data_IF_914067883469
#
_entry.id   IF_914067883469
#
_cell.length_a   1.000
_cell.length_b   1.000
_cell.length_c   1.000
_cell.angle_alpha   90.00
_cell.angle_beta   90.00
_cell.angle_gamma   90.00
#
_symmetry.space_group_name_H-M   'P 1'
#
loop_
_entity.id
_entity.type
_entity.pdbx_description
1 polymer ?
#
# COMPACT_ATOMS: atom_id res chain seq x y z
N UNK A 1 8.79 -16.78 -12.66
CA UNK A 1 7.91 -15.75 -12.34
C UNK A 1 8.27 -14.50 -13.50
N UNK A 2 7.26 -14.52 -14.37
CA UNK A 2 7.16 -13.27 -15.19
C UNK A 2 6.57 -11.92 -14.99
N UNK A 3 7.33 -11.14 -14.02
CA UNK A 3 7.29 -10.11 -13.44
C UNK A 3 6.32 -9.07 -14.56
N UNK A 4 6.48 -9.00 -16.06
CA UNK A 4 5.94 -8.62 -16.84
C UNK A 4 4.12 -9.16 -17.52
N UNK A 5 3.73 -10.71 -17.09
CA UNK A 5 2.48 -11.50 -17.00
C UNK A 5 1.78 -10.84 -16.24
N UNK A 6 2.70 -10.50 -14.39
CA UNK A 6 1.80 -10.30 -13.37
C UNK A 6 1.38 -8.24 -13.69
N UNK A 7 2.20 -7.70 -14.43
CA UNK A 7 1.99 -5.94 -14.21
C UNK A 7 0.65 -6.12 -15.52
N UNK A 8 0.58 -7.59 -16.75
CA UNK A 8 0.00 -7.16 -17.36
C UNK A 8 -1.58 -7.98 -16.81
N UNK A 9 -1.65 -9.21 -16.07
CA UNK A 9 -2.84 -9.78 -15.74
C UNK A 9 -3.04 -8.28 -14.46
N UNK A 10 -2.63 -7.56 -14.03
CA UNK A 10 -2.83 -6.94 -12.78
C UNK A 10 -3.55 -5.64 -13.69
N UNK A 11 -3.02 -5.21 -14.79
CA UNK A 11 -3.41 -4.14 -15.71
C UNK A 11 -4.89 -5.05 -16.15
N UNK A 12 -4.89 -5.50 -17.16
CA UNK A 12 -6.11 -6.40 -17.40
C UNK A 12 -7.10 -6.53 -16.59
N UNK A 13 -7.23 -6.88 -15.38
CA UNK A 13 -7.87 -7.35 -14.29
C UNK A 13 -8.80 -6.06 -13.71
N UNK A 14 -8.15 -4.37 -14.06
CA UNK A 14 -8.29 -3.28 -13.27
C UNK A 14 -9.05 -3.23 -14.73
N UNK A 15 -8.26 -3.08 -16.04
CA UNK A 15 -9.08 -2.92 -17.11
C UNK A 15 -10.53 -3.56 -17.46
N UNK A 16 -10.74 -4.72 -17.06
CA UNK A 16 -11.70 -5.18 -17.12
C UNK A 16 -12.71 -4.83 -15.96
N UNK A 17 -12.35 -4.63 -14.73
CA UNK A 17 -13.21 -4.45 -13.77
C UNK A 17 -13.73 -2.65 -13.94
N UNK A 18 -13.58 -1.93 -14.71
CA UNK A 18 -13.24 -0.64 -14.62
C UNK A 18 -14.02 0.09 -16.50
N UNK A 19 -13.82 -0.99 -17.60
CA UNK A 19 -13.84 -0.41 -18.45
C UNK A 19 -15.43 -0.75 -18.83
N UNK A 20 -16.32 -0.26 -19.56
CA UNK A 20 -17.90 -0.11 -19.62
C UNK A 20 -18.65 -0.45 -18.60
N UNK A 21 -18.39 -0.54 -17.02
CA UNK A 21 -19.00 -0.27 -16.34
C UNK A 21 -18.70 0.85 -15.27
N UNK A 22 -19.51 1.53 -15.50
CA UNK A 22 -19.27 3.14 -15.77
C UNK A 22 -19.80 3.57 -13.87
N UNK A 23 -20.87 2.57 -14.08
CA UNK A 23 -22.15 2.01 -12.50
C UNK A 23 -20.84 1.96 -11.50
N UNK A 24 -19.98 0.74 -11.86
CA UNK A 24 -19.26 0.39 -11.04
C UNK A 24 -17.65 1.68 -10.02
N UNK A 25 -17.39 2.63 -11.43
CA UNK A 25 -16.41 3.16 -11.35
C UNK A 25 -16.90 4.45 -10.38
N UNK A 26 -18.43 4.78 -10.73
CA UNK A 26 -18.63 5.95 -9.70
C UNK A 26 -18.99 5.05 -8.31
N UNK A 27 -19.28 4.04 -8.03
CA UNK A 27 -19.20 3.76 -6.45
C UNK A 27 -17.67 2.99 -6.18
N UNK A 28 -16.57 2.82 -7.17
CA UNK A 28 -15.21 2.98 -6.43
C UNK A 28 -14.73 4.52 -5.99
N UNK A 29 -15.32 5.18 -6.67
CA UNK A 29 -15.09 6.56 -6.52
C UNK A 29 -15.24 6.92 -4.85
N UNK A 30 -16.71 6.33 -5.00
CA UNK A 30 -17.49 7.12 -3.41
C UNK A 30 -16.70 5.67 -2.18
N UNK A 31 -15.99 5.39 -2.81
CA UNK A 31 -15.22 4.40 -1.83
C UNK A 31 -14.08 4.99 -1.16
N UNK A 32 -13.39 5.58 -2.76
CA UNK A 32 -12.17 6.16 -2.66
C UNK A 32 -12.49 7.67 -1.63
N UNK A 33 -13.16 7.78 -1.58
CA UNK A 33 -13.54 9.39 -0.73
C UNK A 33 -14.11 8.98 0.44
N UNK A 34 -14.74 8.20 0.54
CA UNK A 34 -15.52 7.62 1.89
C UNK A 34 -14.45 6.32 2.44
N UNK A 35 -13.45 7.01 3.51
CA UNK A 35 -12.31 6.43 3.99
C UNK A 35 -12.78 5.41 4.86
N UNK A 36 -13.10 4.63 5.22
CA UNK A 36 -12.22 3.32 5.01
C UNK A 36 -12.22 2.47 3.84
N UNK A 37 -14.01 2.34 3.20
CA UNK A 37 -14.38 1.48 1.99
C UNK A 37 -13.17 0.84 1.05
N UNK A 38 -12.29 2.02 0.56
CA UNK A 38 -11.68 1.43 -0.11
C UNK A 38 -10.69 0.34 0.03
N UNK A 39 -10.29 0.13 1.31
CA UNK A 39 -9.55 -0.60 2.04
C UNK A 39 -10.26 -2.10 2.29
N UNK A 40 -11.78 -2.08 2.37
CA UNK A 40 -12.55 -3.15 2.18
C UNK A 40 -12.83 -3.21 1.06
N UNK A 41 -12.61 -3.15 -0.03
CA UNK A 41 -12.68 -3.25 -1.64
C UNK A 41 -11.45 -4.23 -2.33
N UNK A 42 -10.25 -3.45 -1.48
CA UNK A 42 -8.96 -4.47 -1.17
C UNK A 42 -9.22 -5.53 -0.92
N UNK A 43 -9.83 -5.91 0.36
CA UNK A 43 -9.59 -6.94 1.15
C UNK A 43 -10.25 -7.84 0.27
N UNK A 44 -11.41 -7.63 -0.44
CA UNK A 44 -11.83 -8.61 -1.61
C UNK A 44 -10.80 -9.01 -2.86
N UNK A 45 -10.01 -8.21 -2.83
CA UNK A 45 -9.21 -8.50 -3.95
C UNK A 45 -8.10 -9.71 -3.65
N UNK A 46 -7.99 -9.20 -2.31
CA UNK A 46 -6.83 -10.03 -1.84
C UNK A 46 -7.27 -11.13 -1.49
N UNK A 47 -8.58 -11.37 -1.16
CA UNK A 47 -9.57 -12.63 -1.01
C UNK A 47 -9.22 -13.91 -2.35
N UNK A 48 -9.00 -13.01 -3.57
CA UNK A 48 -8.71 -13.84 -5.14
C UNK A 48 -9.71 -13.76 -5.88
N UNK A 49 -10.38 -12.70 -5.57
CA UNK A 49 -11.78 -12.45 -6.43
C UNK A 49 -11.20 -12.38 -7.69
N UNK A 50 -11.99 -13.07 -8.73
CA UNK A 50 -11.85 -12.74 -10.22
C UNK A 50 -13.33 -13.44 -10.69
N UNK A 51 -14.12 -12.47 -11.64
CA UNK A 51 -13.43 -10.85 -12.23
C UNK A 51 -13.34 -10.10 -10.87
N UNK A 52 -13.01 -8.64 -10.95
CA UNK A 52 -13.39 -8.23 -10.22
C UNK A 52 -14.27 -7.60 -9.54
N UNK A 53 -14.21 -7.57 -7.93
CA UNK A 53 -15.47 -7.88 -7.67
C UNK A 53 -16.58 -6.66 -7.17
N UNK A 54 -17.64 -6.88 -7.40
CA UNK A 54 -18.65 -5.39 -7.11
C UNK A 54 -18.88 -4.76 -6.34
N UNK A 55 -19.15 -3.70 -5.95
CA UNK A 55 -19.28 -2.54 -4.79
C UNK A 55 -20.90 -2.80 -4.59
N UNK A 56 -21.13 -4.01 -3.40
CA UNK A 56 -22.55 -4.03 -3.19
C UNK A 56 -22.46 -4.70 -1.47
N UNK A 57 -21.65 -5.15 -1.02
CA UNK A 57 -21.90 -5.50 0.84
C UNK A 57 -20.84 -3.91 1.68
N UNK A 58 -21.42 -2.94 1.49
CA UNK A 58 -20.51 -1.84 1.89
C UNK A 58 -20.48 -1.92 3.28
N UNK A 59 -21.46 -2.72 4.64
CA UNK A 59 -21.11 -2.71 6.08
C UNK A 59 -20.10 -3.61 6.13
N UNK A 60 -19.95 -5.15 5.08
CA UNK A 60 -18.56 -5.85 5.25
C UNK A 60 -17.50 -5.04 4.97
N UNK A 61 -17.54 -4.27 3.56
CA UNK A 61 -16.23 -3.17 2.53
C UNK A 61 -15.60 -2.22 4.12
N UNK A 62 -16.93 -1.73 4.86
CA UNK A 62 -16.44 -0.57 5.68
C UNK A 62 -15.70 -1.26 6.83
N UNK A 63 -16.33 -2.47 7.74
CA UNK A 63 -15.66 -2.94 8.40
C UNK A 63 -14.26 -4.03 8.25
N UNK A 64 -14.02 -4.67 6.84
CA UNK A 64 -12.45 -4.75 6.30
C UNK A 64 -12.25 -3.76 6.13
N UNK A 65 -12.20 -2.40 5.85
CA UNK A 65 -11.53 -1.88 5.68
C UNK A 65 -10.97 -1.35 7.05
N UNK A 66 -11.67 -1.03 8.08
CA UNK A 66 -11.76 -0.64 9.30
C UNK A 66 -10.11 -1.25 9.65
N UNK A 67 -10.60 -3.25 9.57
CA UNK A 67 -9.56 -3.94 10.24
C UNK A 67 -8.13 -3.85 9.43
N UNK A 68 -8.44 -3.74 7.87
CA UNK A 68 -6.84 -3.41 7.20
C UNK A 68 -6.44 -2.17 7.31
N UNK A 69 -6.46 -0.78 8.15
CA UNK A 69 -6.28 0.32 8.41
C UNK A 69 -6.04 0.01 9.80
N UNK A 70 -6.05 -0.82 11.31
CA UNK A 70 -5.75 -0.97 11.68
C UNK A 70 -4.47 -1.62 12.00
N UNK A 71 -4.57 -2.98 10.47
CA UNK A 71 -3.79 -3.39 10.53
C UNK A 71 -2.48 -3.25 9.91
N UNK A 72 -2.83 -1.59 9.60
CA UNK A 72 -1.63 -1.21 8.79
C UNK A 72 -1.28 0.26 9.79
N UNK A 73 -2.09 0.39 11.10
CA UNK A 73 -1.59 1.72 11.71
C UNK A 73 -0.79 0.49 12.81
N UNK A 74 -0.44 -0.34 13.04
CA UNK A 74 -0.36 -1.59 13.89
C UNK A 74 1.32 -1.80 13.42
N UNK A 75 1.65 -2.17 11.94
CA UNK A 75 2.43 -1.96 11.15
C UNK A 75 3.30 -0.64 10.75
N UNK A 76 2.85 0.48 10.93
CA UNK A 76 3.32 1.47 11.17
C UNK A 76 3.63 1.99 12.60
N UNK A 77 3.40 1.48 13.34
CA UNK A 77 3.89 2.25 14.61
C UNK A 77 5.29 1.61 15.04
N UNK A 78 5.96 0.62 14.67
CA UNK A 78 7.44 0.91 14.68
C UNK A 78 8.22 2.13 13.80
N UNK A 79 7.76 2.45 12.80
CA UNK A 79 8.12 3.41 11.93
C UNK A 79 7.55 4.94 12.19
N UNK A 80 6.30 5.00 12.91
CA UNK A 80 6.24 6.43 13.49
C UNK A 80 6.93 7.00 15.27
N UNK A 81 7.11 5.42 15.73
CA UNK A 81 7.56 5.83 17.13
C UNK A 81 9.09 5.92 16.91
N UNK A 82 10.03 5.57 15.70
CA UNK A 82 11.58 5.84 15.72
C UNK A 82 11.22 7.04 15.20
N UNK A 83 10.67 7.20 14.15
CA UNK A 83 10.64 8.76 13.35
C UNK A 83 9.93 9.33 14.25
N UNK A 84 8.92 9.55 15.69
CA UNK A 84 8.83 10.72 16.09
C UNK A 84 10.05 10.86 17.28
N UNK A 85 11.01 9.90 17.65
CA UNK A 85 12.14 10.05 18.21
C UNK A 85 13.04 10.96 17.19
N UNK A 86 13.49 10.37 16.48
CA UNK A 86 14.59 10.95 14.88
C UNK A 86 14.41 12.40 14.70
N UNK A 87 13.16 12.64 13.90
CA UNK A 87 12.71 13.84 13.30
C UNK A 87 12.38 14.65 14.48
N UNK A 88 11.59 14.17 15.52
CA UNK A 88 10.62 15.02 16.96
C UNK A 88 11.91 15.19 17.56
N UNK A 89 12.79 14.79 17.86
CA UNK A 89 14.82 14.99 18.46
C UNK A 89 15.11 16.45 17.62
N UNK A 90 15.17 16.47 16.12
CA UNK A 90 15.62 17.55 15.27
C UNK A 90 14.53 18.50 15.16
N UNK A 91 13.35 18.74 15.77
CA UNK A 91 12.30 19.52 15.66
C UNK A 91 12.24 20.32 17.34
N UNK A 92 12.61 19.84 18.03
CA UNK A 92 12.94 20.03 18.90
C UNK A 92 14.43 21.03 19.37
N UNK A 93 15.50 20.05 18.65
CA UNK A 93 16.99 21.05 18.48
C UNK A 93 17.02 22.04 17.93
N UNK A 94 15.76 22.55 16.83
CA UNK A 94 16.07 23.95 15.89
C UNK A 94 15.07 24.81 16.92
N UNK A 95 14.10 24.45 17.73
CA UNK A 95 13.11 25.52 18.11
C UNK A 95 14.07 26.25 19.70
N UNK A 96 15.04 25.38 19.63
CA UNK A 96 16.02 25.93 20.70
C UNK A 96 17.05 27.49 20.85
N UNK A 97 16.83 27.92 19.07
CA UNK A 97 17.37 28.89 18.52
C UNK A 97 18.94 28.96 18.77
N UNK A 98 19.44 28.04 18.94
CA UNK A 98 21.06 27.70 19.33
C UNK A 98 21.53 27.29 18.08
N UNK A 99 22.67 28.01 17.39
CA UNK A 99 23.08 27.76 16.12
C UNK A 99 24.01 25.73 16.45
N UNK A 100 24.70 25.69 17.74
CA UNK A 100 25.22 24.60 17.86
C UNK A 100 24.26 23.39 18.01
N UNK A 101 22.97 23.82 18.29
CA UNK A 101 21.65 22.74 18.44
C UNK A 101 21.36 22.55 17.05
N UNK A 102 20.97 23.76 15.66
CA UNK A 102 20.67 23.40 15.02
C UNK A 102 21.75 22.55 13.96
N UNK A 103 22.99 22.64 14.03
CA UNK A 103 23.65 22.30 13.01
C UNK A 103 23.83 20.44 13.52
N UNK A 104 23.81 20.14 14.83
CA UNK A 104 23.57 19.14 15.29
C UNK A 104 21.99 18.23 15.34
N UNK A 105 21.07 19.07 14.94
CA UNK A 105 19.63 19.04 14.38
C UNK A 105 19.33 18.37 13.13
N UNK A 106 20.06 18.69 11.99
CA UNK A 106 20.40 18.53 10.69
C UNK A 106 20.79 17.47 10.87
N UNK A 107 22.02 17.31 11.17
CA UNK A 107 22.56 15.72 11.30
C UNK A 107 21.59 14.72 11.98
N UNK A 108 21.11 14.56 13.00
CA UNK A 108 19.94 13.65 13.35
C UNK A 108 19.20 13.88 12.25
N UNK A 109 18.59 14.35 12.03
CA UNK A 109 17.39 14.79 10.99
C UNK A 109 17.98 13.81 9.68
N UNK A 110 18.94 13.73 9.04
CA UNK A 110 19.06 13.54 7.67
C UNK A 110 19.58 11.69 8.22
N UNK A 111 20.63 11.80 9.21
CA UNK A 111 20.60 9.91 9.49
C UNK A 111 19.19 9.70 10.37
N UNK A 112 18.50 10.26 10.45
CA UNK A 112 17.13 9.69 11.46
C UNK A 112 16.35 9.34 9.64
N UNK A 113 16.25 10.22 9.06
CA UNK A 113 14.78 10.88 7.75
C UNK A 113 15.84 9.13 7.35
N UNK A 114 17.28 8.69 6.45
CA UNK A 114 18.03 7.05 5.86
C UNK A 114 17.02 6.16 7.47
N UNK A 115 17.45 6.54 8.27
CA UNK A 115 17.27 4.80 9.48
C UNK A 115 15.68 4.80 9.18
N UNK A 116 14.47 5.88 9.29
CA UNK A 116 13.39 5.54 9.18
C UNK A 116 12.38 5.28 8.00
N UNK A 117 13.56 5.67 6.76
CA UNK A 117 13.27 5.27 5.53
C UNK A 117 13.48 3.88 5.19
N UNK A 118 14.53 3.25 5.86
CA UNK A 118 15.07 1.64 5.65
C UNK A 118 14.16 0.67 6.20
N UNK A 119 13.41 1.53 7.78
CA UNK A 119 12.84 0.49 8.79
C UNK A 119 11.52 0.43 8.02
N UNK A 120 10.79 1.49 7.21
CA UNK A 120 9.78 1.56 6.20
C UNK A 120 9.59 0.81 5.45
N UNK A 121 11.14 0.41 5.01
CA UNK A 121 11.11 -0.59 3.57
C UNK A 121 11.10 -2.18 3.97
N UNK A 122 11.24 -1.57 5.50
CA UNK A 122 11.64 -3.58 6.10
C UNK A 122 10.41 -3.85 6.45
N UNK A 123 10.00 -2.93 7.00
CA UNK A 123 8.31 -3.04 7.95
C UNK A 123 7.20 -3.45 6.73
N UNK A 124 7.61 -2.72 5.27
CA UNK A 124 6.44 -2.89 4.23
C UNK A 124 6.82 -4.26 3.52
N UNK A 125 8.00 -4.70 3.33
CA UNK A 125 8.36 -6.31 2.85
C UNK A 125 6.88 -7.05 3.51
N UNK A 126 6.91 -6.76 5.09
CA UNK A 126 6.38 -7.77 5.43
C UNK A 126 4.77 -7.24 5.78
N UNK A 127 4.34 -6.07 5.87
CA UNK A 127 3.48 -5.75 5.93
C UNK A 127 2.23 -6.28 5.09
N UNK A 128 3.11 -6.24 3.23
CA UNK A 128 2.21 -6.15 2.14
C UNK A 128 1.79 -8.09 2.64
N UNK A 129 2.30 -9.15 2.53
CA UNK A 129 1.83 -10.32 2.59
C UNK A 129 0.98 -10.88 3.50
N UNK A 130 1.32 -10.10 4.99
CA UNK A 130 0.36 -9.88 6.24
C UNK A 130 -0.82 -9.55 5.95
N UNK A 131 -1.20 -8.11 5.16
CA UNK A 131 -2.60 -7.65 4.74
C UNK A 131 -3.15 -8.58 3.85
N UNK A 132 -2.74 -9.41 2.86
CA UNK A 132 -3.11 -10.50 1.72
C UNK A 132 -3.59 -11.70 2.77
N UNK A 133 -2.79 -12.53 3.71
CA UNK A 133 -2.89 -13.34 4.68
C UNK A 133 -4.43 -12.92 5.41
N UNK A 134 -4.38 -11.77 5.80
CA UNK A 134 -5.71 -11.12 6.89
C UNK A 134 -6.77 -11.55 5.48
N UNK A 135 -6.75 -11.11 4.59
CA UNK A 135 -8.04 -11.45 3.45
C UNK A 135 -8.15 -13.20 3.47
N UNK A 136 -7.11 -13.55 3.21
CA UNK A 136 -6.89 -15.40 3.01
C UNK A 136 -7.39 -15.91 3.83
N UNK A 137 -7.04 -15.31 5.07
CA UNK A 137 -7.75 -16.46 6.22
C UNK A 137 -8.40 -15.41 6.53
N UNK A 138 -9.49 -14.67 6.80
CA UNK A 138 -10.25 -14.31 7.37
C UNK A 138 -10.09 -13.61 9.00
N UNK A 139 -8.52 -13.43 9.65
CA UNK A 139 -8.55 -13.25 10.39
C UNK A 139 -7.35 -12.42 10.66
N UNK A 140 -7.27 -10.82 11.46
CA UNK A 140 -6.25 -10.33 11.60
C UNK A 140 -5.52 -10.77 12.49
N UNK A 141 -5.07 -11.68 13.10
CA UNK A 141 -4.15 -12.33 13.95
C UNK A 141 -2.50 -13.05 12.97
N UNK A 142 -3.72 -13.29 11.50
CA UNK A 142 -2.85 -14.08 10.32
C UNK A 142 -2.17 -13.04 9.36
N UNK A 143 -2.44 -11.66 10.03
CA UNK A 143 -1.97 -10.17 9.60
C UNK A 143 0.18 -10.14 10.21
N UNK A 144 -0.31 -11.03 11.44
CA UNK A 144 0.85 -10.74 12.10
C UNK A 144 1.67 -11.96 12.17
N UNK A 145 1.42 -13.09 11.67
CA UNK A 145 1.87 -14.46 11.83
C UNK A 145 2.99 -14.30 11.12
N UNK A 146 4.13 -13.93 11.69
CA UNK A 146 5.25 -13.16 10.72
C UNK A 146 5.67 -15.00 10.49
N UNK A 147 6.27 -15.99 11.10
CA UNK A 147 6.42 -17.15 10.86
C UNK A 147 6.13 -17.64 9.70
N UNK A 148 4.65 -17.53 9.34
CA UNK A 148 4.13 -17.73 7.86
C UNK A 148 3.73 -16.93 7.23
N UNK A 149 4.65 -15.82 7.36
CA UNK A 149 4.83 -14.83 6.37
C UNK A 149 6.15 -14.98 5.62
N UNK A 150 7.26 -15.23 6.31
CA UNK A 150 8.57 -15.57 6.45
C UNK A 150 8.97 -16.57 5.26
N UNK A 151 7.95 -17.49 5.87
CA UNK A 151 7.87 -19.07 4.67
C UNK A 151 7.14 -18.54 3.58
N UNK A 152 5.96 -17.81 3.70
CA UNK A 152 5.51 -17.57 2.04
C UNK A 152 6.22 -16.95 1.33
N UNK A 153 7.04 -15.98 1.89
CA UNK A 153 8.35 -15.27 1.41
C UNK A 153 9.65 -16.01 0.51
N UNK A 154 9.64 -17.19 1.53
CA UNK A 154 10.86 -18.04 1.06
C UNK A 154 10.03 -19.25 -0.02
N UNK A 155 9.22 -19.56 -0.25
CA UNK A 155 8.46 -20.62 -1.45
C UNK A 155 8.56 -19.61 -2.53
N UNK A 156 8.17 -18.39 -2.33
CA UNK A 156 8.61 -17.02 -3.84
C UNK A 156 9.77 -17.10 -4.29
N UNK A 157 10.54 -17.18 -3.46
CA UNK A 157 11.64 -16.87 -3.13
C UNK A 157 12.46 -15.39 -2.99
N UNK A 158 13.31 -14.90 -2.05
CA UNK A 158 13.22 -13.15 -1.38
C UNK A 158 13.88 -12.74 -2.38
N UNK A 159 14.79 -12.72 -3.67
CA UNK A 159 15.32 -11.86 -4.82
C UNK A 159 14.07 -12.06 -5.55
N UNK A 160 13.34 -13.18 -5.93
CA UNK A 160 11.67 -12.65 -6.65
C UNK A 160 10.91 -11.77 -6.22
N UNK A 161 10.87 -11.94 -4.67
CA UNK A 161 9.97 -11.11 -3.97
C UNK A 161 10.20 -9.68 -3.77
N UNK A 162 11.20 -9.75 -3.53
CA UNK A 162 12.02 -8.24 -3.27
C UNK A 162 11.87 -7.19 -4.92
N UNK A 163 12.14 -8.11 -5.86
CA UNK A 163 12.24 -7.57 -7.50
C UNK A 163 10.73 -7.82 -7.70
N UNK A 164 9.57 -8.45 -7.31
CA UNK A 164 8.78 -7.90 -8.24
C UNK A 164 8.09 -6.66 -7.18
N UNK A 165 8.10 -6.51 -5.99
CA UNK A 165 8.29 -5.35 -5.24
C UNK A 165 8.18 -4.25 -5.46
N UNK A 166 9.95 -4.35 -5.69
CA UNK A 166 10.91 -2.89 -6.57
C UNK A 166 10.23 -2.63 -7.97
N UNK A 167 9.86 -3.49 -8.34
CA UNK A 167 9.05 -3.31 -9.88
C UNK A 167 7.83 -2.50 -9.94
N UNK A 168 7.22 -3.26 -8.53
CA UNK A 168 5.55 -2.80 -8.11
C UNK A 168 5.76 -1.12 -7.75
N UNK A 169 6.73 -0.81 -6.83
CA UNK A 169 7.16 0.77 -6.29
C UNK A 169 7.47 1.73 -7.58
N UNK A 170 8.48 1.29 -8.44
CA UNK A 170 8.78 2.13 -9.66
C UNK A 170 7.45 2.27 -10.48
N UNK A 171 6.47 0.96 -10.53
CA UNK A 171 5.43 1.79 -11.62
C UNK A 171 4.78 2.71 -10.69
N UNK A 172 4.55 2.44 -9.41
CA UNK A 172 3.65 3.39 -8.31
C UNK A 172 4.30 5.03 -8.66
N UNK A 173 5.56 4.56 -8.42
CA UNK A 173 6.61 6.07 -8.04
C UNK A 173 6.11 6.74 -9.83
N UNK A 174 6.28 5.99 -11.02
CA UNK A 174 6.15 6.57 -11.97
C UNK A 174 4.85 7.17 -12.13
N UNK A 175 3.97 6.57 -11.82
CA UNK A 175 2.55 7.34 -12.35
C UNK A 175 1.90 8.04 -11.36
N UNK A 176 2.79 7.96 -10.04
CA UNK A 176 2.56 9.29 -8.86
C UNK A 176 3.37 10.54 -9.62
N UNK A 177 4.45 10.23 -9.78
CA UNK A 177 5.09 11.45 -10.31
C UNK A 177 4.50 12.12 -11.60
N UNK A 178 3.73 11.59 -12.76
CA UNK A 178 2.99 11.72 -13.84
C UNK A 178 1.72 12.73 -12.95
N UNK A 179 0.94 12.00 -11.91
CA UNK A 179 -0.03 12.65 -11.23
C UNK A 179 0.46 13.79 -10.57
N UNK A 180 2.09 14.39 -9.76
CA UNK A 180 2.20 15.45 -9.56
C UNK A 180 2.13 16.59 -10.23
N UNK A 181 2.52 16.08 -11.67
CA UNK A 181 2.53 17.01 -12.64
C UNK A 181 0.98 18.00 -12.91
N UNK A 182 0.09 16.91 -12.80
CA UNK A 182 -1.82 17.18 -13.48
C UNK A 182 -1.94 18.00 -11.70
N UNK A 183 -1.37 17.93 -10.52
CA UNK A 183 -2.32 17.98 -9.13
C UNK A 183 -1.62 19.67 -9.11
N UNK A 184 -0.61 20.41 -10.04
CA UNK A 184 -0.44 21.49 -10.33
C UNK A 184 -0.98 22.73 -10.97
N UNK A 185 -2.26 22.01 -11.74
CA UNK A 185 -3.28 22.15 -12.38
C UNK A 185 -4.11 22.78 -11.42
N UNK A 186 -5.02 23.51 -10.98
CA UNK A 186 -6.44 23.43 -9.92
C UNK A 186 -7.54 23.08 -10.46
N UNK A 187 -8.08 21.89 -9.50
CA UNK A 187 -9.11 21.28 -9.97
C UNK A 187 -9.16 20.23 -10.79
N UNK A 188 -8.45 20.38 -12.39
CA UNK A 188 -8.27 19.08 -13.19
C UNK A 188 -7.33 18.01 -12.82
N UNK A 189 -6.50 18.65 -12.38
CA UNK A 189 -5.11 17.30 -11.30
C UNK A 189 -6.38 16.73 -10.47
N UNK A 190 -7.17 17.21 -9.49
CA UNK A 190 -7.69 16.74 -8.35
C UNK A 190 -8.71 15.61 -8.80
N UNK A 191 -9.38 15.98 -9.95
CA UNK A 191 -10.60 15.30 -11.08
C UNK A 191 -9.36 14.14 -10.97
N UNK A 192 -8.65 14.22 -12.37
CA UNK A 192 -7.65 12.85 -12.28
C UNK A 192 -7.10 12.40 -11.18
N UNK A 193 -6.70 12.86 -10.63
CA UNK A 193 -6.29 11.84 -9.19
C UNK A 193 -7.71 10.98 -8.72
N UNK A 194 -8.83 11.55 -8.74
CA UNK A 194 -9.78 11.17 -7.98
C UNK A 194 -10.41 9.77 -9.06
N UNK A 195 -10.09 9.84 -10.34
CA UNK A 195 -10.44 8.47 -11.24
C UNK A 195 -9.18 7.75 -11.24
N UNK A 196 -7.93 8.22 -11.32
CA UNK A 196 -7.09 7.29 -11.31
C UNK A 196 -6.53 6.28 -9.78
N UNK A 197 -6.64 6.92 -8.50
CA UNK A 197 -6.71 6.69 -7.43
C UNK A 197 -7.56 5.09 -7.29
N UNK A 198 -8.25 5.01 -7.68
CA UNK A 198 -9.51 4.10 -7.55
C UNK A 198 -8.69 2.61 -8.31
N UNK A 199 -8.35 3.15 -9.40
CA UNK A 199 -7.87 2.23 -10.67
C UNK A 199 -6.27 1.48 -10.04
N UNK A 200 -5.58 2.70 -9.63
CA UNK A 200 -4.33 2.57 -8.59
C UNK A 200 -4.12 1.28 -7.38
N UNK A 201 -5.51 1.25 -6.57
CA UNK A 201 -5.65 0.81 -5.40
C UNK A 201 -6.03 -0.80 -6.10
N UNK A 202 -7.04 -1.08 -7.45
CA UNK A 202 -6.98 -2.27 -7.77
C UNK A 202 -5.56 -3.03 -8.65
N UNK A 203 -5.21 -2.33 -8.82
CA UNK A 203 -3.74 -2.97 -9.67
C UNK A 203 -3.35 -3.16 -8.73
N UNK A 204 -3.15 -2.36 -7.68
CA UNK A 204 -1.68 -3.14 -6.71
C UNK A 204 -1.84 -3.79 -5.68
N UNK A 205 -3.67 -3.93 -5.37
CA UNK A 205 -4.03 -5.17 -4.74
C UNK A 205 -3.87 -6.53 -5.13
N UNK A 206 -4.46 -6.21 -6.83
CA UNK A 206 -4.22 -7.45 -7.72
C UNK A 206 -2.67 -7.92 -7.66
N UNK A 207 -2.05 -7.13 -7.98
CA UNK A 207 -0.64 -7.69 -8.46
C UNK A 207 -0.09 -7.99 -7.06
N UNK A 208 -0.13 -7.79 -5.85
CA UNK A 208 -0.30 -8.49 -4.50
C UNK A 208 -0.66 -9.68 -4.18
N UNK A 209 -1.67 -9.80 -4.12
CA UNK A 209 -2.57 -11.48 -4.79
C UNK A 209 -1.77 -12.27 -5.42
N UNK A 210 -2.05 -11.89 -6.87
CA UNK A 210 -0.84 -12.78 -7.75
C UNK A 210 0.95 -13.29 -6.70
N UNK A 211 1.29 -12.06 -6.40
CA UNK A 211 2.78 -12.02 -5.53
C UNK A 211 2.42 -13.04 -4.68
N UNK A 212 1.35 -12.86 -3.75
CA UNK A 212 1.02 -14.42 -2.75
C UNK A 212 0.88 -15.68 -3.08
N UNK A 213 -0.16 -15.37 -4.19
CA UNK A 213 -0.34 -16.81 -4.98
C UNK A 213 0.63 -17.50 -5.02
N UNK A 214 1.64 -16.86 -6.61
CA UNK A 214 2.96 -17.31 -6.57
C UNK A 214 4.02 -18.29 -6.26
N UNK A 215 4.01 -17.99 -4.47
CA UNK A 215 4.09 -19.12 -3.65
C UNK A 215 3.69 -19.53 -3.00
N UNK A 216 2.47 -19.38 -2.98
CA UNK A 216 1.14 -20.65 -1.85
C UNK A 216 0.30 -20.54 -3.00
N UNK A 217 0.25 -21.56 -3.76
CA UNK A 217 -0.65 -22.06 -4.68
C UNK A 217 -2.04 -22.62 -4.03
N UNK A 218 -3.26 -21.82 -4.37
CA UNK A 218 -4.38 -22.32 -3.98
C UNK A 218 -4.40 -23.75 -3.31
#
# INVERSE_FOLDING_TARGET
MEIGEMLGDSFEYTREGLMGEWKKWILLIICYIIFPLMGGYVVRIYRGARPAPEVDDWVGMFIDGIKLLIIGVVYALPVILVGAVLIGGSVLAFSTGNSAANVAGVGVLLVGMLVVFILAILISLIAVLGMVRFARKDSMGEAFNFSAILEAIGKIGWVEYIVALVVLWIVMVVVQFILGFFMSIPLIGWIIGLFIGPALAIFSARYMTILYESGTPA
#
